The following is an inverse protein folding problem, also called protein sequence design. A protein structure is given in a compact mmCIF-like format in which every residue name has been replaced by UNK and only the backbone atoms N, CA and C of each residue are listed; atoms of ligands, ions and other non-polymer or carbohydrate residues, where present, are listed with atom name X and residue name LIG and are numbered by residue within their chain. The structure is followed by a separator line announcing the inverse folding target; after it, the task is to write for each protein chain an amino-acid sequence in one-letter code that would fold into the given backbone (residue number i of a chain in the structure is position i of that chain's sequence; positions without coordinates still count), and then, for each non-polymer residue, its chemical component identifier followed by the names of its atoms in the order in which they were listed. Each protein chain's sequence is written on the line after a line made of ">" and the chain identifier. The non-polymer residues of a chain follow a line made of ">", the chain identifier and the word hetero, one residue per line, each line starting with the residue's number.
data_IF_747548737867
#
_entry.id   IF_747548737867
#
_cell.length_a   1.000
_cell.length_b   1.000
_cell.length_c   1.000
_cell.angle_alpha   90.00
_cell.angle_beta   90.00
_cell.angle_gamma   90.00
#
_symmetry.space_group_name_H-M   'P 1'
#
loop_
_entity.id
_entity.type
_entity.pdbx_description
1 polymer ?
#
# COMPACT_ATOMS: atom_id res chain seq x y z
N UNK A 1 -62.03 -23.08 47.56
CA UNK A 1 -62.03 -23.01 46.09
C UNK A 1 -61.77 -21.86 44.97
N UNK A 2 -60.75 -21.57 44.41
CA UNK A 2 -60.03 -22.39 43.63
C UNK A 2 -58.95 -21.80 43.23
N UNK A 3 -58.07 -21.98 43.12
CA UNK A 3 -56.53 -22.82 42.24
C UNK A 3 -56.72 -21.35 41.50
N UNK A 4 -54.54 -20.76 41.50
CA UNK A 4 -54.10 -19.97 40.87
C UNK A 4 -52.71 -20.49 40.27
N UNK A 5 -52.82 -21.17 39.58
CA UNK A 5 -51.80 -22.37 38.83
C UNK A 5 -51.30 -22.42 37.83
N UNK A 6 -51.95 -21.65 36.38
CA UNK A 6 -51.79 -22.14 35.39
C UNK A 6 -50.60 -21.73 34.23
N UNK A 7 -49.90 -20.07 34.63
CA UNK A 7 -49.33 -19.84 33.38
C UNK A 7 -48.34 -19.20 33.14
N UNK A 8 -47.41 -19.72 34.85
CA UNK A 8 -45.49 -19.46 34.07
C UNK A 8 -45.09 -20.08 34.39
N UNK A 9 -45.35 -21.53 33.65
CA UNK A 9 -44.63 -22.51 33.65
C UNK A 9 -44.58 -22.82 31.68
N UNK A 10 -45.21 -22.67 31.56
CA UNK A 10 -45.04 -22.80 29.45
C UNK A 10 -44.20 -21.84 29.01
N UNK A 11 -44.35 -20.75 29.24
CA UNK A 11 -43.33 -19.75 28.82
C UNK A 11 -41.57 -20.29 28.75
N UNK A 12 -41.36 -20.47 29.80
CA UNK A 12 -40.05 -21.31 31.03
C UNK A 12 -39.49 -22.21 29.71
N UNK A 13 -40.64 -23.11 29.43
CA UNK A 13 -39.93 -24.52 29.08
C UNK A 13 -39.82 -24.34 27.89
N UNK A 14 -40.55 -23.41 26.97
CA UNK A 14 -40.24 -23.42 25.35
C UNK A 14 -38.95 -22.22 25.19
N UNK A 15 -38.52 -21.15 26.11
CA UNK A 15 -37.27 -20.83 26.08
C UNK A 15 -35.81 -21.29 26.43
N UNK A 16 -36.07 -22.09 27.10
CA UNK A 16 -35.11 -23.25 27.63
C UNK A 16 -35.01 -24.57 26.19
N UNK A 17 -36.06 -24.52 25.80
CA UNK A 17 -35.48 -26.03 24.34
C UNK A 17 -34.69 -24.94 22.97
N UNK A 18 -35.44 -23.25 22.93
CA UNK A 18 -34.86 -22.77 21.83
C UNK A 18 -34.07 -22.24 22.35
N UNK A 19 -33.46 -22.16 23.58
CA UNK A 19 -32.27 -21.70 24.19
C UNK A 19 -31.02 -23.46 23.73
N UNK A 20 -31.51 -24.12 24.12
CA UNK A 20 -30.61 -25.22 24.07
C UNK A 20 -30.78 -25.65 22.76
N UNK A 21 -31.06 -25.27 21.95
CA UNK A 21 -30.82 -25.71 20.43
C UNK A 21 -29.86 -24.85 19.69
N UNK A 22 -29.95 -23.77 20.22
CA UNK A 22 -29.35 -22.20 19.71
C UNK A 22 -27.88 -22.59 19.88
N UNK A 23 -27.88 -22.97 21.27
CA UNK A 23 -26.47 -24.04 21.93
C UNK A 23 -25.95 -24.86 21.25
N UNK A 24 -26.77 -25.90 20.84
CA UNK A 24 -26.31 -27.12 20.26
C UNK A 24 -25.73 -26.86 18.96
N UNK A 25 -26.67 -25.76 18.03
CA UNK A 25 -26.33 -25.42 16.70
C UNK A 25 -25.04 -24.66 16.44
N UNK A 26 -24.79 -23.93 17.59
CA UNK A 26 -23.39 -23.11 18.01
C UNK A 26 -22.11 -23.79 18.01
N UNK A 27 -21.91 -25.15 18.67
CA UNK A 27 -21.34 -26.04 19.43
C UNK A 27 -20.85 -26.60 17.95
N UNK A 28 -22.30 -27.02 17.22
CA UNK A 28 -21.56 -27.96 15.76
C UNK A 28 -20.90 -26.88 14.72
N UNK A 29 -21.21 -25.22 14.43
CA UNK A 29 -20.27 -24.67 13.99
C UNK A 29 -19.42 -24.60 14.09
N UNK A 30 -19.27 -24.10 15.86
CA UNK A 30 -17.74 -24.11 16.25
C UNK A 30 -16.94 -25.37 16.26
N UNK A 31 -17.28 -27.00 15.96
CA UNK A 31 -16.56 -28.21 15.98
C UNK A 31 -16.25 -28.07 14.30
N UNK A 32 -17.28 -27.48 13.30
CA UNK A 32 -17.20 -27.65 11.83
C UNK A 32 -15.90 -26.66 11.63
N UNK A 33 -15.83 -25.62 12.34
CA UNK A 33 -14.47 -24.40 11.80
C UNK A 33 -13.35 -24.79 12.29
N UNK A 34 -13.12 -25.90 13.76
CA UNK A 34 -12.47 -26.47 14.35
C UNK A 34 -11.53 -27.95 13.07
N UNK A 35 -12.87 -28.40 12.73
CA UNK A 35 -12.29 -29.48 11.97
C UNK A 35 -11.77 -29.25 10.34
N UNK A 36 -12.35 -27.84 10.13
CA UNK A 36 -11.59 -27.63 8.51
C UNK A 36 -10.39 -26.36 9.13
N UNK A 37 -10.48 -25.58 9.94
CA UNK A 37 -9.00 -25.11 10.26
C UNK A 37 -7.65 -26.39 10.52
N UNK A 38 -8.26 -27.82 11.08
CA UNK A 38 -7.16 -28.94 11.25
C UNK A 38 -6.82 -29.59 10.06
N UNK A 39 -7.57 -29.41 9.16
CA UNK A 39 -7.37 -30.10 7.91
C UNK A 39 -6.26 -28.74 7.17
N UNK A 40 -6.56 -27.96 6.71
CA UNK A 40 -6.25 -26.80 6.50
C UNK A 40 -4.27 -26.32 7.11
N UNK A 41 -4.47 -26.91 8.37
CA UNK A 41 -3.08 -27.05 9.14
C UNK A 41 -2.57 -27.69 8.67
N UNK A 42 -3.05 -29.39 8.80
CA UNK A 42 -2.35 -30.43 7.87
C UNK A 42 -1.80 -30.56 6.52
N UNK A 43 -2.22 -29.93 6.18
CA UNK A 43 -2.30 -29.38 3.95
C UNK A 43 -1.04 -28.03 3.84
N UNK A 44 -1.12 -27.28 5.37
CA UNK A 44 0.09 -26.69 5.46
C UNK A 44 1.12 -27.02 5.80
N UNK A 45 1.44 -28.03 6.41
CA UNK A 45 2.90 -28.18 6.91
C UNK A 45 2.94 -29.27 5.78
N UNK A 46 2.07 -30.31 5.30
CA UNK A 46 2.21 -30.65 3.90
C UNK A 46 3.08 -29.92 3.03
N UNK A 47 2.67 -29.13 2.63
CA UNK A 47 3.11 -27.99 1.68
C UNK A 47 4.63 -27.81 1.97
N UNK A 48 5.03 -27.39 3.27
CA UNK A 48 5.96 -26.80 3.50
C UNK A 48 7.37 -27.63 3.77
N UNK A 49 6.79 -28.82 4.26
CA UNK A 49 7.66 -30.33 4.25
C UNK A 49 7.79 -30.68 2.59
N UNK A 50 6.84 -30.39 1.44
CA UNK A 50 7.04 -30.60 0.09
C UNK A 50 8.24 -29.03 -0.73
N UNK A 51 8.45 -28.10 0.59
CA UNK A 51 9.05 -27.30 -0.44
C UNK A 51 8.17 -26.32 -0.96
N UNK A 52 7.03 -26.17 -1.28
CA UNK A 52 5.86 -25.17 -1.67
C UNK A 52 5.64 -23.98 -0.48
N UNK A 53 6.83 -23.05 -0.14
CA UNK A 53 6.84 -22.33 0.87
C UNK A 53 5.67 -21.26 0.05
N UNK A 54 5.46 -21.17 -0.91
CA UNK A 54 3.78 -20.41 -1.34
C UNK A 54 2.64 -21.00 -0.85
N UNK A 55 2.43 -21.97 -1.55
CA UNK A 55 1.10 -22.93 -0.88
C UNK A 55 0.99 -22.87 0.56
N UNK A 56 2.07 -23.08 1.19
CA UNK A 56 1.97 -23.05 2.81
C UNK A 56 1.72 -21.61 3.51
N UNK A 57 2.39 -20.55 3.33
CA UNK A 57 2.76 -19.56 3.33
C UNK A 57 0.73 -19.04 3.35
N UNK A 58 0.53 -19.21 2.40
CA UNK A 58 -1.33 -18.81 1.87
C UNK A 58 -2.30 -19.86 2.53
N UNK A 59 -2.25 -20.76 3.33
CA UNK A 59 -2.69 -21.68 4.29
C UNK A 59 -2.64 -21.32 5.27
N UNK A 60 -1.10 -20.73 6.03
CA UNK A 60 -0.67 -20.71 7.63
C UNK A 60 -0.89 -18.95 7.82
N UNK A 61 -0.93 -18.69 7.01
CA UNK A 61 -1.44 -16.75 6.92
C UNK A 61 -3.23 -16.62 7.29
N UNK A 62 -3.75 -17.69 6.80
CA UNK A 62 -4.83 -17.65 6.38
C UNK A 62 -5.43 -18.59 7.63
N UNK A 63 -4.55 -18.97 8.40
CA UNK A 63 -4.88 -20.15 9.43
C UNK A 63 -5.31 -18.90 10.82
N UNK A 64 -4.45 -17.87 10.69
CA UNK A 64 -4.13 -16.85 11.70
C UNK A 64 -3.36 -17.48 13.26
N UNK A 65 -4.68 -17.05 13.99
CA UNK A 65 -4.50 -17.52 15.69
C UNK A 65 -4.59 -18.72 15.90
N UNK A 66 -4.97 -20.04 15.03
CA UNK A 66 -5.05 -21.10 14.79
C UNK A 66 -3.78 -21.98 15.24
N UNK A 67 -3.45 -22.73 16.08
CA UNK A 67 -2.21 -23.35 16.60
C UNK A 67 -1.11 -22.44 16.55
N UNK A 68 -0.34 -22.88 15.93
CA UNK A 68 1.18 -22.17 15.69
C UNK A 68 1.15 -21.25 14.16
N UNK A 69 0.17 -20.98 13.30
CA UNK A 69 0.49 -20.88 11.99
C UNK A 69 1.08 -19.81 11.80
N UNK A 70 0.78 -18.98 12.51
CA UNK A 70 1.25 -17.36 12.72
C UNK A 70 2.56 -17.19 12.77
N UNK A 71 2.82 -17.98 13.35
CA UNK A 71 4.20 -17.89 13.55
C UNK A 71 5.43 -18.74 12.36
N UNK A 72 4.47 -19.56 11.93
CA UNK A 72 5.28 -20.59 10.91
C UNK A 72 5.04 -19.32 9.15
N UNK A 73 3.98 -18.78 9.40
CA UNK A 73 3.44 -18.03 8.65
C UNK A 73 5.06 -16.91 8.18
N UNK A 74 5.16 -16.48 9.90
CA UNK A 74 6.05 -15.37 9.60
C UNK A 74 7.58 -15.89 9.60
N UNK A 75 7.91 -17.43 9.69
CA UNK A 75 8.78 -18.02 9.64
C UNK A 75 9.35 -17.82 8.08
N UNK A 76 8.22 -18.22 7.40
CA UNK A 76 8.15 -18.21 5.87
C UNK A 76 8.85 -17.20 5.17
N UNK A 77 8.03 -16.08 5.63
CA UNK A 77 8.17 -14.34 5.32
C UNK A 77 9.86 -14.13 5.85
N UNK A 78 10.28 -14.55 6.78
CA UNK A 78 11.70 -14.17 7.35
C UNK A 78 12.79 -14.67 6.52
N UNK A 79 12.57 -16.03 5.86
CA UNK A 79 12.90 -16.79 5.06
C UNK A 79 12.99 -16.13 3.23
N UNK A 80 11.78 -15.98 2.85
CA UNK A 80 11.44 -15.72 1.91
C UNK A 80 10.82 -14.22 1.93
N UNK A 81 11.19 -12.64 2.06
CA UNK A 81 10.03 -11.81 2.27
C UNK A 81 9.18 -11.20 1.09
N UNK A 82 9.33 -11.66 0.00
CA UNK A 82 8.30 -11.24 -1.47
C UNK A 82 7.17 -12.35 -1.35
N UNK A 83 7.49 -13.48 -0.31
CA UNK A 83 5.72 -14.43 -0.21
C UNK A 83 4.18 -13.82 0.06
N UNK A 84 4.57 -12.83 0.73
CA UNK A 84 3.28 -12.00 0.56
C UNK A 84 2.75 -11.83 -0.20
N UNK A 85 3.41 -11.28 -1.21
CA UNK A 85 3.28 -10.03 -2.39
C UNK A 85 3.23 -10.93 -3.62
N UNK A 86 3.60 -12.57 -3.92
CA UNK A 86 3.48 -13.24 -4.81
C UNK A 86 2.16 -13.42 -5.25
N UNK A 87 0.88 -13.47 -4.41
CA UNK A 87 -0.37 -13.77 -4.89
C UNK A 87 -1.19 -12.55 -5.31
N UNK A 88 -0.43 -11.25 -5.14
CA UNK A 88 -0.86 -9.84 -5.41
C UNK A 88 -1.25 -9.90 -6.77
N UNK A 89 -2.50 -8.83 -7.14
CA UNK A 89 -2.61 -8.73 -8.63
C UNK A 89 -2.62 -6.99 -8.88
N UNK A 90 -3.12 -6.23 -9.63
CA UNK A 90 -3.00 -5.25 -10.15
C UNK A 90 -4.25 -4.63 -9.97
N UNK A 91 -4.51 -3.61 -8.80
CA UNK A 91 -5.75 -2.80 -8.61
C UNK A 91 -6.05 -3.73 -7.07
N UNK A 92 -4.94 -4.62 -6.45
CA UNK A 92 -4.95 -4.73 -4.94
C UNK A 92 -4.03 -3.77 -4.32
N UNK A 93 -4.44 -3.57 -2.92
CA UNK A 93 -3.60 -3.08 -1.97
C UNK A 93 -3.01 -3.60 -1.02
N UNK A 94 -1.81 -3.04 -0.25
CA UNK A 94 -0.68 -4.05 -0.27
C UNK A 94 -0.36 -3.24 1.14
N UNK A 95 0.34 -3.90 2.31
CA UNK A 95 1.02 -3.06 3.72
C UNK A 95 3.06 -3.31 3.02
N UNK A 96 3.38 -2.36 2.77
CA UNK A 96 5.00 -2.20 2.37
C UNK A 96 5.65 -0.98 2.82
N UNK A 97 6.52 -1.38 3.97
CA UNK A 97 7.37 -0.45 5.19
C UNK A 97 6.36 0.37 5.97
N UNK A 98 7.03 1.18 6.78
CA UNK A 98 6.23 1.88 7.65
C UNK A 98 6.75 3.24 7.47
N UNK A 99 5.73 4.57 7.79
CA UNK A 99 6.02 6.03 7.90
C UNK A 99 5.02 6.54 8.99
N UNK A 100 5.18 8.04 9.13
CA UNK A 100 4.82 8.60 10.10
C UNK A 100 3.94 8.96 9.44
N UNK A 101 2.28 8.90 9.77
CA UNK A 101 1.20 8.60 9.26
C UNK A 101 -0.38 9.96 9.90
N UNK A 102 -0.14 9.38 11.47
CA UNK A 102 -1.12 10.07 12.14
C UNK A 102 -1.05 11.31 13.05
N UNK A 103 0.60 11.55 12.91
CA UNK A 103 1.27 12.71 13.62
C UNK A 103 1.84 12.31 14.85
N UNK A 104 2.35 11.14 15.48
CA UNK A 104 2.19 10.54 17.13
C UNK A 104 3.28 10.26 16.83
N UNK A 105 4.53 11.14 16.60
CA UNK A 105 5.90 10.19 17.04
C UNK A 105 5.96 9.09 17.93
N UNK A 106 5.05 9.04 18.63
CA UNK A 106 5.37 8.31 20.15
C UNK A 106 5.06 6.88 20.26
N UNK A 107 4.04 6.82 19.26
CA UNK A 107 3.78 5.27 19.00
C UNK A 107 4.27 4.42 17.90
N UNK A 108 5.52 5.03 16.85
CA UNK A 108 6.01 4.66 15.93
C UNK A 108 5.66 4.51 15.31
N UNK A 109 6.08 4.47 13.64
CA UNK A 109 5.82 4.87 12.08
C UNK A 109 4.40 3.80 12.05
N UNK A 110 3.76 4.01 11.41
CA UNK A 110 2.25 3.26 10.82
C UNK A 110 2.77 2.31 9.71
N UNK A 111 1.76 1.07 9.20
CA UNK A 111 2.05 0.46 8.06
C UNK A 111 1.99 1.54 7.16
N UNK A 112 2.45 1.60 5.78
CA UNK A 112 2.29 2.16 4.65
C UNK A 112 1.67 1.18 3.82
N UNK A 113 0.14 1.63 3.18
CA UNK A 113 -0.33 1.00 2.55
C UNK A 113 -0.14 1.73 1.25
N UNK A 114 -0.54 0.50 -0.12
CA UNK A 114 -0.29 0.89 -1.44
C UNK A 114 -1.08 0.31 -1.88
N UNK A 115 -1.39 0.97 -3.49
CA UNK A 115 -1.87 0.29 -4.70
C UNK A 115 -1.00 -0.16 -5.46
N UNK A 116 -1.46 -1.02 -6.11
CA UNK A 116 -0.92 -1.88 -7.07
C UNK A 116 -1.20 -1.51 -8.60
N UNK A 117 -0.47 -0.86 -9.08
CA UNK A 117 -0.74 0.55 -10.21
C UNK A 117 -0.30 -0.94 -11.61
N UNK A 118 0.62 -1.76 -11.27
CA UNK A 118 0.83 -2.70 -12.35
C UNK A 118 1.91 -4.08 -12.10
N UNK A 119 1.65 -5.27 -12.65
CA UNK A 119 2.62 -6.29 -12.38
C UNK A 119 3.26 -7.02 -13.89
N UNK A 120 4.36 -6.82 -13.83
CA UNK A 120 5.13 -7.21 -15.09
C UNK A 120 6.67 -8.09 -14.72
N UNK A 121 6.16 -9.08 -15.49
CA UNK A 121 7.28 -9.75 -15.06
C UNK A 121 8.24 -10.31 -13.41
N UNK A 122 7.20 -10.26 -12.63
CA UNK A 122 6.95 -10.79 -11.20
C UNK A 122 7.64 -9.82 -10.68
N UNK A 123 7.34 -8.64 -10.88
CA UNK A 123 7.36 -6.83 -10.48
C UNK A 123 6.27 -6.42 -10.21
N UNK A 124 6.09 -5.72 -9.33
CA UNK A 124 4.76 -5.14 -9.04
C UNK A 124 5.22 -3.56 -8.96
N UNK A 125 4.62 -2.47 -9.61
CA UNK A 125 4.59 -1.02 -9.50
C UNK A 125 3.47 -0.73 -8.49
N UNK A 126 4.22 -0.15 -7.21
CA UNK A 126 3.44 0.38 -6.09
C UNK A 126 3.68 1.77 -6.19
N UNK A 127 2.37 2.52 -5.68
CA UNK A 127 1.86 4.12 -5.40
C UNK A 127 1.39 4.12 -4.26
N UNK A 128 2.24 5.16 -2.83
CA UNK A 128 1.07 5.01 -1.55
C UNK A 128 -0.08 5.35 -2.09
N UNK A 129 -0.92 4.82 -1.09
CA UNK A 129 -2.40 5.06 -1.23
C UNK A 129 -2.74 6.38 -0.80
N UNK A 130 -2.00 6.98 0.13
CA UNK A 130 -2.04 8.42 0.63
C UNK A 130 -1.13 9.17 0.54
N UNK A 131 -1.09 10.46 0.66
CA UNK A 131 -0.07 11.73 0.26
C UNK A 131 0.67 11.34 1.62
N UNK A 132 1.50 11.20 1.66
CA UNK A 132 2.50 10.50 3.14
C UNK A 132 3.11 11.89 4.04
N UNK A 133 3.95 12.54 3.23
CA UNK A 133 4.28 14.03 3.32
C UNK A 133 3.61 15.15 2.80
N UNK A 134 3.99 16.65 2.87
CA UNK A 134 3.88 17.85 2.50
C UNK A 134 5.43 18.21 2.32
N UNK A 135 5.49 18.48 1.18
CA UNK A 135 7.20 19.03 0.63
C UNK A 135 6.85 19.77 -0.80
N UNK A 136 7.93 20.43 -0.77
CA UNK A 136 8.39 21.43 -1.70
C UNK A 136 9.00 20.36 -2.87
N UNK A 137 9.44 20.44 -4.29
CA UNK A 137 9.57 20.07 -4.60
C UNK A 137 11.36 20.45 -4.85
N UNK A 138 11.56 21.15 -4.91
CA UNK A 138 12.58 21.87 -4.61
C UNK A 138 12.68 23.41 -4.08
N UNK A 139 13.87 23.62 -2.66
CA UNK A 139 13.41 24.73 -1.99
C UNK A 139 13.75 26.17 -2.70
N UNK A 140 14.63 26.27 -3.77
CA UNK A 140 14.68 27.69 -4.13
C UNK A 140 13.39 28.41 -5.02
N UNK A 141 13.20 29.26 -4.48
CA UNK A 141 11.99 29.85 -5.63
C UNK A 141 11.99 30.15 -6.77
N UNK A 142 11.88 29.86 -7.72
CA UNK A 142 12.10 30.32 -9.25
C UNK A 142 12.95 29.88 -9.76
N UNK A 143 14.33 28.85 -9.13
CA UNK A 143 15.30 28.13 -9.50
C UNK A 143 14.80 26.96 -10.35
N UNK A 144 15.38 27.23 -11.71
CA UNK A 144 15.22 26.13 -12.93
C UNK A 144 16.00 24.62 -12.38
N UNK A 145 15.38 23.74 -11.96
CA UNK A 145 15.35 22.49 -11.49
C UNK A 145 14.81 21.13 -12.23
N UNK A 146 15.62 20.25 -12.55
CA UNK A 146 15.36 18.76 -12.86
C UNK A 146 14.77 17.73 -11.74
N UNK A 147 14.41 16.74 -11.74
CA UNK A 147 14.36 15.69 -11.14
C UNK A 147 15.53 15.22 -10.11
N UNK A 148 16.80 14.92 -11.23
CA UNK A 148 18.04 14.61 -10.96
C UNK A 148 19.04 15.73 -10.00
N UNK A 149 17.90 16.59 -10.07
CA UNK A 149 18.86 17.92 -8.84
C UNK A 149 18.02 17.95 -8.10
N UNK A 150 16.36 17.76 -8.02
CA UNK A 150 15.53 17.67 -6.93
C UNK A 150 15.83 17.41 -5.19
N UNK A 151 15.18 18.57 -4.66
CA UNK A 151 15.25 18.14 -3.33
C UNK A 151 14.82 16.79 -2.79
N UNK A 152 13.51 16.76 -3.36
CA UNK A 152 12.07 15.78 -3.68
C UNK A 152 12.72 14.07 -3.74
N UNK A 153 13.80 14.29 -4.63
CA UNK A 153 14.41 12.91 -5.12
C UNK A 153 15.12 12.79 -4.04
N UNK A 154 16.33 13.75 -3.93
CA UNK A 154 17.18 13.39 -2.50
C UNK A 154 16.39 13.07 -1.22
N UNK A 155 15.25 13.23 -1.07
CA UNK A 155 14.62 13.06 -0.02
C UNK A 155 14.17 11.32 -0.07
N UNK A 156 13.11 11.46 -1.23
CA UNK A 156 12.98 9.74 -1.52
C UNK A 156 13.58 8.67 -1.46
N UNK A 157 14.97 9.14 -1.96
CA UNK A 157 16.22 7.72 -2.03
C UNK A 157 17.10 8.25 -1.03
N UNK A 158 16.65 8.94 -0.53
CA UNK A 158 18.11 8.84 0.96
C UNK A 158 16.77 9.05 2.61
N UNK A 159 16.53 9.96 3.14
CA UNK A 159 15.71 9.42 4.51
C UNK A 159 14.01 8.80 4.36
N UNK A 160 13.59 9.07 3.50
CA UNK A 160 12.19 8.40 3.10
C UNK A 160 12.69 6.76 2.88
N UNK A 161 13.63 6.58 2.15
CA UNK A 161 14.31 5.13 1.68
C UNK A 161 14.82 4.19 3.22
N UNK A 162 15.61 5.23 3.50
CA UNK A 162 16.24 4.02 4.74
C UNK A 162 15.86 3.94 5.93
N UNK A 163 14.42 5.37 5.91
CA UNK A 163 13.61 4.85 6.87
C UNK A 163 12.65 4.24 7.20
N UNK A 164 11.63 3.99 6.17
CA UNK A 164 10.71 3.81 5.99
C UNK A 164 10.80 1.98 5.76
N UNK A 165 11.52 1.58 5.04
CA UNK A 165 12.03 0.14 4.87
C UNK A 165 12.49 -0.36 5.83
N UNK A 166 12.08 -2.23 5.69
CA UNK A 166 13.88 -2.61 6.77
C UNK A 166 14.63 -3.42 5.64
N UNK A 167 15.96 -3.70 6.36
CA UNK A 167 16.34 -4.23 5.32
C UNK A 167 16.04 -5.62 4.07
N UNK A 168 15.15 -6.42 5.19
CA UNK A 168 15.07 -7.34 4.29
C UNK A 168 13.67 -6.60 2.93
N UNK A 169 13.33 -5.77 3.17
CA UNK A 169 11.81 -4.75 2.61
C UNK A 169 12.85 -4.15 2.00
N UNK A 170 14.11 -3.42 1.80
CA UNK A 170 15.22 -3.06 0.74
C UNK A 170 15.33 -3.93 0.12
N UNK A 171 15.39 -4.84 0.18
CA UNK A 171 15.89 -6.34 -0.64
C UNK A 171 15.08 -6.79 -1.81
N UNK A 172 13.86 -5.84 -1.88
CA UNK A 172 12.93 -6.38 -2.47
C UNK A 172 12.65 -4.79 -3.55
N UNK A 173 12.95 -3.96 -3.00
CA UNK A 173 13.09 -2.64 -4.05
C UNK A 173 13.90 -2.74 -5.14
N UNK A 174 13.45 -2.63 -6.11
CA UNK A 174 14.33 -2.53 -7.14
C UNK A 174 14.92 -1.25 -7.40
N UNK A 175 16.13 -1.11 -8.36
CA UNK A 175 16.97 0.14 -9.25
C UNK A 175 16.36 0.10 -9.95
N UNK A 176 15.22 1.78 -10.66
CA UNK A 176 14.47 1.75 -11.90
C UNK A 176 15.91 2.69 -12.48
N UNK A 177 15.61 2.53 -13.95
CA UNK A 177 15.98 3.30 -14.61
C UNK A 177 15.03 4.25 -15.32
N UNK A 178 14.77 5.62 -14.81
CA UNK A 178 14.43 6.45 -15.13
C UNK A 178 14.78 7.29 -16.23
N UNK A 179 14.15 7.40 -17.24
CA UNK A 179 13.89 8.30 -18.08
C UNK A 179 12.97 9.43 -17.65
N UNK A 180 13.89 10.55 -17.81
CA UNK A 180 13.62 12.04 -17.55
C UNK A 180 13.29 12.56 -18.72
N UNK A 181 12.37 12.41 -19.25
CA UNK A 181 12.03 13.11 -20.72
C UNK A 181 11.30 14.86 -20.54
N UNK A 182 11.91 15.79 -21.80
CA UNK A 182 10.96 16.66 -21.46
C UNK A 182 9.67 16.82 -21.35
N UNK A 183 9.45 18.06 -21.25
CA UNK A 183 7.72 18.26 -20.94
C UNK A 183 6.89 18.38 -22.40
N UNK A 184 6.12 17.69 -22.78
CA UNK A 184 5.36 17.05 -23.89
C UNK A 184 5.49 18.24 -25.36
N UNK A 185 5.14 19.65 -24.59
CA UNK A 185 4.76 20.62 -25.74
C UNK A 185 5.45 21.89 -25.25
N UNK A 186 6.15 21.97 -24.07
CA UNK A 186 6.86 23.35 -24.17
C UNK A 186 8.34 22.62 -24.59
N UNK A 187 8.47 21.18 -24.04
CA UNK A 187 10.29 20.75 -24.29
C UNK A 187 10.93 21.94 -22.67
N UNK A 188 10.29 22.01 -21.58
CA UNK A 188 11.30 21.81 -20.91
C UNK A 188 12.06 20.91 -20.10
N UNK A 189 13.32 21.11 -20.06
CA UNK A 189 14.16 19.53 -19.86
C UNK A 189 14.12 18.58 -18.60
N UNK A 190 13.67 18.08 -18.86
CA UNK A 190 13.43 16.79 -18.19
C UNK A 190 14.84 16.71 -16.68
N UNK A 191 15.97 16.53 -17.91
CA UNK A 191 17.22 16.39 -17.00
C UNK A 191 17.73 14.95 -17.50
N UNK A 192 18.68 14.56 -17.18
CA UNK A 192 19.54 13.33 -17.14
C UNK A 192 18.85 12.36 -16.54
N UNK A 193 19.10 11.00 -17.31
CA UNK A 193 18.50 10.30 -16.42
C UNK A 193 18.88 9.55 -15.37
N UNK A 194 18.13 9.27 -14.66
CA UNK A 194 18.31 8.45 -12.90
C UNK A 194 18.19 7.11 -12.56
N UNK A 195 18.91 6.93 -11.79
CA UNK A 195 18.47 5.66 -11.29
C UNK A 195 18.15 5.50 -9.99
N UNK A 196 16.63 4.88 -9.32
CA UNK A 196 15.83 5.39 -8.63
C UNK A 196 15.47 4.25 -7.85
N UNK A 197 15.42 4.06 -6.51
CA UNK A 197 14.56 3.36 -6.10
C UNK A 197 13.36 3.77 -5.28
N UNK A 198 13.31 4.77 -5.26
CA UNK A 198 11.91 5.46 -4.94
C UNK A 198 11.71 6.75 -5.74
N UNK A 199 10.42 6.73 -6.35
CA UNK A 199 10.00 8.14 -7.39
C UNK A 199 9.12 8.80 -7.08
N UNK A 200 8.98 9.91 -8.10
CA UNK A 200 7.46 10.43 -8.36
C UNK A 200 6.76 9.57 -9.74
N UNK A 201 5.91 9.67 -9.87
CA UNK A 201 5.22 8.84 -10.91
C UNK A 201 5.78 10.54 -11.87
N UNK A 202 5.54 9.79 -13.36
CA UNK A 202 5.94 10.69 -14.41
C UNK A 202 4.73 11.58 -15.36
N UNK A 203 4.67 12.33 -16.20
CA UNK A 203 3.87 12.78 -16.89
C UNK A 203 3.26 11.25 -17.81
N UNK A 204 3.95 10.59 -18.56
CA UNK A 204 3.57 8.91 -19.46
C UNK A 204 3.16 8.28 -18.33
N UNK A 205 3.27 7.76 -17.12
CA UNK A 205 2.48 6.91 -16.37
C UNK A 205 1.49 7.57 -15.38
N UNK A 206 1.28 9.11 -14.98
CA UNK A 206 0.15 9.71 -15.10
C UNK A 206 -0.97 9.31 -15.72
N UNK A 207 -0.15 9.70 -17.19
CA UNK A 207 -1.47 9.42 -18.36
C UNK A 207 -2.00 8.03 -18.40
N UNK A 208 -0.98 7.05 -18.23
CA UNK A 208 -1.04 5.42 -18.16
C UNK A 208 -1.99 5.07 -17.35
N UNK A 209 -1.69 5.38 -16.18
CA UNK A 209 -2.88 4.46 -14.73
C UNK A 209 -3.87 5.66 -14.62
N UNK A 210 -3.81 6.97 -15.45
CA UNK A 210 -5.01 8.07 -14.69
C UNK A 210 -5.29 8.35 -15.76
N UNK A 211 -6.10 7.66 -16.79
CA UNK A 211 -6.47 7.95 -18.18
C UNK A 211 -7.99 7.85 -17.90
N UNK A 212 -8.77 7.50 -16.57
CA UNK A 212 -10.31 7.37 -16.69
C UNK A 212 -10.40 8.37 -15.61
N UNK A 213 -12.09 8.30 -15.66
CA UNK A 213 -12.38 9.22 -14.15
C UNK A 213 -12.43 8.43 -13.11
N UNK A 214 -12.74 7.19 -13.35
CA UNK A 214 -13.09 6.12 -12.33
C UNK A 214 -11.23 6.15 -11.76
N UNK A 215 -10.29 5.74 -12.86
CA UNK A 215 -9.11 5.74 -12.60
C UNK A 215 -8.45 6.82 -11.43
N UNK A 216 -8.78 8.29 -12.02
CA UNK A 216 -8.48 9.51 -11.09
C UNK A 216 -9.22 9.69 -10.10
N UNK A 217 -10.47 9.48 -9.93
CA UNK A 217 -11.33 8.69 -8.81
C UNK A 217 -10.45 8.18 -7.42
N UNK A 218 -10.04 6.74 -8.10
CA UNK A 218 -9.93 5.66 -7.12
C UNK A 218 -8.02 5.50 -6.65
N UNK A 219 -7.56 6.07 -7.58
CA UNK A 219 -5.86 6.40 -8.12
C UNK A 219 -5.26 7.78 -7.74
N UNK A 220 -5.98 8.56 -8.26
CA UNK A 220 -5.61 9.91 -8.64
C UNK A 220 -5.85 10.83 -7.29
N UNK A 221 -7.04 10.78 -6.93
CA UNK A 221 -7.61 11.51 -5.91
C UNK A 221 -7.08 10.88 -4.63
N UNK A 222 -5.83 11.45 -3.79
CA UNK A 222 -5.18 10.72 -2.79
C UNK A 222 -5.67 11.23 -1.51
N UNK A 223 -6.37 10.95 -0.35
CA UNK A 223 -6.33 11.60 0.99
C UNK A 223 -4.84 11.80 1.25
N UNK A 224 -4.89 12.93 1.90
CA UNK A 224 -3.68 13.30 3.24
C UNK A 224 -3.70 12.73 4.36
N UNK A 225 -2.18 11.82 4.74
CA UNK A 225 -2.09 12.04 6.29
C UNK A 225 -2.43 12.61 7.32
N UNK A 226 -2.70 12.60 8.12
CA UNK A 226 -2.53 13.47 9.47
C UNK A 226 -1.65 14.38 9.64
N UNK A 227 -0.18 13.27 9.28
CA UNK A 227 0.77 14.18 9.62
C UNK A 227 1.37 14.69 8.24
N UNK A 228 1.16 15.08 7.22
CA UNK A 228 0.98 15.62 6.02
C UNK A 228 -0.09 16.50 6.13
N UNK A 229 -1.08 16.73 6.54
CA UNK A 229 -2.15 17.95 6.57
C UNK A 229 -1.52 18.70 8.07
N UNK A 230 -0.64 18.14 8.92
CA UNK A 230 -0.23 18.68 9.62
C UNK A 230 0.06 19.85 9.65
N UNK A 231 0.73 20.16 8.31
CA UNK A 231 2.02 20.96 7.59
C UNK A 231 1.29 22.12 6.89
N UNK A 232 1.89 22.95 6.18
CA UNK A 232 1.41 23.58 5.29
C UNK A 232 0.68 23.31 3.72
N UNK A 233 0.31 22.14 3.74
CA UNK A 233 -0.23 21.04 2.70
C UNK A 233 -1.78 22.16 2.38
N UNK A 234 -2.31 22.28 1.14
CA UNK A 234 -3.63 22.47 1.04
C UNK A 234 -4.22 21.18 0.58
N UNK A 235 -5.65 21.33 1.59
CA UNK A 235 -6.32 19.71 1.36
C UNK A 235 -7.37 20.65 1.24
N UNK A 236 -8.40 19.75 0.37
CA UNK A 236 -9.70 19.70 -0.08
C UNK A 236 -10.91 19.61 1.06
N UNK A 237 -12.21 19.60 0.98
CA UNK A 237 -13.28 19.52 2.16
C UNK A 237 -13.33 18.07 1.82
N UNK A 238 -13.09 17.27 0.51
CA UNK A 238 -13.19 15.43 0.82
C UNK A 238 -11.63 15.20 1.43
N UNK A 239 -10.58 15.81 2.05
CA UNK A 239 -9.70 15.13 2.72
C UNK A 239 -8.39 15.08 1.56
N UNK A 240 -8.44 15.25 0.08
CA UNK A 240 -7.65 15.34 -0.76
C UNK A 240 -6.39 16.23 -1.42
N UNK A 241 -5.40 16.19 -1.40
CA UNK A 241 -4.22 17.18 -1.74
C UNK A 241 -3.72 17.28 -3.13
N UNK A 242 -3.47 18.04 -3.80
CA UNK A 242 -2.76 18.25 -4.95
C UNK A 242 -1.27 17.17 -4.35
N UNK A 243 0.08 16.68 -5.06
CA UNK A 243 1.22 15.52 -5.24
C UNK A 243 1.67 16.08 -6.75
N UNK A 244 2.75 16.35 -6.11
CA UNK A 244 3.96 16.14 -7.04
C UNK A 244 4.24 14.98 -8.43
N UNK A 245 4.25 15.01 -9.51
CA UNK A 245 4.80 14.56 -10.57
C UNK A 245 6.39 14.49 -10.72
N UNK A 246 7.27 13.77 -10.92
CA UNK A 246 8.80 13.91 -11.54
C UNK A 246 9.06 14.66 -12.66
N UNK A 247 7.83 15.05 -13.59
CA UNK A 247 8.15 15.48 -14.94
C UNK A 247 7.83 16.85 -14.87
N UNK A 248 8.84 17.54 -15.52
CA UNK A 248 8.92 19.10 -15.56
C UNK A 248 7.62 19.70 -16.28
N UNK A 249 7.26 21.42 -15.70
CA UNK A 249 6.07 21.97 -15.95
C UNK A 249 6.41 22.97 -17.18
N UNK A 250 5.67 23.59 -17.34
CA UNK A 250 5.76 24.82 -18.65
C UNK A 250 6.76 25.73 -18.65
N UNK A 251 7.63 25.71 -17.37
CA UNK A 251 8.81 26.42 -17.13
C UNK A 251 9.40 25.78 -16.10
N UNK A 252 11.29 26.05 -16.37
CA UNK A 252 12.07 25.10 -15.97
C UNK A 252 11.91 24.88 -14.31
N UNK A 253 11.37 26.33 -13.92
CA UNK A 253 11.32 26.58 -12.42
C UNK A 253 10.09 25.77 -11.73
N UNK A 254 9.31 25.01 -12.91
CA UNK A 254 7.91 24.57 -12.70
C UNK A 254 7.95 22.82 -12.57
N UNK A 255 6.99 22.07 -12.27
CA UNK A 255 7.37 20.77 -12.25
C UNK A 255 5.40 20.13 -12.52
N UNK A 256 5.01 19.57 -13.19
CA UNK A 256 3.96 18.51 -12.54
C UNK A 256 3.14 18.32 -11.55
N UNK A 257 2.25 17.85 -11.48
CA UNK A 257 1.65 17.65 -10.75
C UNK A 257 -0.08 17.08 -10.84
N UNK A 258 -0.40 16.17 -9.97
CA UNK A 258 -2.13 15.81 -9.99
C UNK A 258 -2.63 16.35 -9.13
N UNK A 259 -3.82 17.10 -9.24
CA UNK A 259 -4.68 17.68 -8.65
C UNK A 259 -5.51 17.07 -7.71
N UNK A 260 -6.09 17.74 -6.58
CA UNK A 260 -7.07 17.04 -5.33
C UNK A 260 -8.59 16.09 -6.15
N UNK A 261 -8.27 16.26 -7.17
CA UNK A 261 -9.60 15.33 -7.81
C UNK A 261 -8.91 14.34 -8.80
N UNK A 262 -7.44 14.41 -8.93
CA UNK A 262 -6.39 13.35 -9.17
C UNK A 262 -6.53 13.39 -10.56
N UNK A 263 -6.59 14.61 -11.86
CA UNK A 263 -6.07 14.94 -12.84
C UNK A 263 -4.56 15.26 -12.97
N UNK A 264 -4.00 14.83 -13.55
CA UNK A 264 -2.95 15.26 -14.09
C UNK A 264 -2.78 17.02 -14.80
N UNK A 265 -2.15 17.71 -14.34
CA UNK A 265 -1.95 18.69 -14.48
C UNK A 265 -0.19 19.35 -14.94
N UNK A 266 -0.26 19.38 -16.43
CA UNK A 266 0.81 19.64 -17.57
C UNK A 266 1.66 20.93 -17.17
N UNK A 267 1.28 21.84 -16.78
CA UNK A 267 1.67 23.24 -16.96
C UNK A 267 2.41 23.19 -15.71
N UNK A 268 2.25 22.25 -14.76
CA UNK A 268 3.09 22.35 -13.51
C UNK A 268 2.72 23.75 -12.58
N UNK A 269 3.38 23.26 -11.26
CA UNK A 269 2.99 24.56 -10.57
C UNK A 269 4.60 24.69 -9.84
N UNK A 270 4.99 26.12 -9.48
CA UNK A 270 6.41 26.52 -8.96
C UNK A 270 6.52 25.39 -7.96
N UNK A 271 8.32 24.95 -8.22
CA UNK A 271 8.89 24.31 -7.28
C UNK A 271 8.89 24.78 -5.54
N UNK A 272 8.73 25.34 -5.44
CA UNK A 272 8.90 26.11 -4.09
C UNK A 272 7.63 26.00 -3.47
N UNK A 273 6.27 25.32 -4.12
CA UNK A 273 5.17 25.04 -3.70
C UNK A 273 5.01 23.93 -2.72
N UNK A 274 4.03 23.88 -1.50
CA UNK A 274 3.97 22.93 -0.87
C UNK A 274 3.04 22.20 -1.35
N UNK A 275 3.05 20.89 -1.81
CA UNK A 275 2.31 19.78 -3.04
C UNK A 275 2.45 18.42 -1.64
N UNK A 276 1.57 17.34 -1.76
CA UNK A 276 1.79 16.19 -1.73
C UNK A 276 2.84 15.25 -2.23
N UNK A 277 3.28 14.23 -1.27
CA UNK A 277 4.54 13.98 -1.95
C UNK A 277 4.15 12.16 -1.78
N UNK A 278 3.81 11.50 -2.71
CA UNK A 278 3.21 10.13 -3.13
C UNK A 278 4.38 9.27 -3.81
N UNK A 279 5.28 8.62 -3.00
CA UNK A 279 6.08 7.52 -3.16
C UNK A 279 5.55 6.52 -4.21
N UNK A 280 6.49 6.15 -5.19
CA UNK A 280 6.19 5.04 -6.26
C UNK A 280 7.43 4.21 -6.40
N UNK A 281 7.57 2.77 -6.49
CA UNK A 281 8.57 1.64 -6.23
C UNK A 281 8.25 0.51 -7.13
N UNK A 282 9.40 -0.07 -7.55
CA UNK A 282 9.02 -1.03 -7.92
C UNK A 282 9.67 -2.33 -6.78
N UNK A 283 8.89 -3.09 -6.42
CA UNK A 283 9.76 -4.72 -5.83
C UNK A 283 9.39 -5.89 -6.62
N UNK A 284 10.38 -6.49 -6.62
CA UNK A 284 10.81 -7.98 -7.08
C UNK A 284 9.61 -8.92 -6.32
N UNK A 285 9.15 -9.64 -6.67
CA UNK A 285 8.59 -10.58 -5.66
C UNK A 285 8.16 -12.33 -6.41
N UNK A 286 9.57 -12.05 -7.05
CA UNK A 286 9.56 -13.70 -7.52
C UNK A 286 10.44 -14.29 -6.79
N UNK A 287 10.74 -15.96 -6.99
CA UNK A 287 11.30 -16.72 -5.99
C UNK A 287 12.92 -16.32 -5.96
N UNK A 288 13.81 -16.16 -4.72
CA UNK A 288 14.95 -16.61 -4.56
C UNK A 288 15.27 -17.50 -4.96
N UNK A 289 15.86 -17.59 -6.67
CA UNK A 289 16.30 -18.71 -7.00
C UNK A 289 15.27 -18.97 -8.62
N UNK A 290 14.54 -18.37 -9.26
CA UNK A 290 14.06 -18.49 -10.66
C UNK A 290 14.40 -17.61 -11.41
N UNK A 291 15.32 -16.14 -10.97
CA UNK A 291 15.36 -15.38 -11.78
C UNK A 291 17.03 -15.18 -12.52
N UNK A 292 17.41 -16.55 -12.62
CA UNK A 292 18.82 -16.66 -13.16
C UNK A 292 19.12 -17.97 -14.09
N UNK A 293 18.00 -18.00 -15.40
CA UNK A 293 18.25 -18.60 -16.68
C UNK A 293 18.47 -18.57 -18.03
#
# INVERSE_FOLDING_TARGET
>A
MGDNGGVRAQGRSTTVRIGAVLLALSLVAVLAIVVRNAVRYREAVALDEAGDAQGAYVLFHALGGYSDAAQRAQALVEADPALPYRSVSKGDTVSFGSYEQDGNTSNGPESITWIVLDKIDGQLLLLSADVLEARQYHHVPFEEVTWENSDLRAWMNGDFYDGAFTPAQRGLIETVHNENADQSITGASGGAATDDRVFALSETESVIYLNTPAARSDIGAAPASVHAAAGPLSVSEDGTADWWLRSPGTYGFATQFVDATGVPSLSGANVDLQYGVRPALWINVEGVGEGSR
#
